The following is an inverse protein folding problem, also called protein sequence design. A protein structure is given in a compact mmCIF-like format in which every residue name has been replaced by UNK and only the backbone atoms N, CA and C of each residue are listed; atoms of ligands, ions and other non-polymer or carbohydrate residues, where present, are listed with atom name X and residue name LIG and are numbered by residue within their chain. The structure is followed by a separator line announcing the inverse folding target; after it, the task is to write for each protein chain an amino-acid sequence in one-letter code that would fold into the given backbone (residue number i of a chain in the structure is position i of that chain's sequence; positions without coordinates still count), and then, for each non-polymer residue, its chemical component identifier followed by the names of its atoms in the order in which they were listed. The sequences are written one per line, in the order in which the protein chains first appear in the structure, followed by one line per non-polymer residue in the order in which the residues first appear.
data_IF_237025299764
#
_entry.id   IF_237025299764
#
_cell.length_a   1.000
_cell.length_b   1.000
_cell.length_c   1.000
_cell.angle_alpha   90.00
_cell.angle_beta   90.00
_cell.angle_gamma   90.00
#
_symmetry.space_group_name_H-M   'P 1'
#
loop_
_entity.id
_entity.type
_entity.pdbx_description
1 polymer ?
#
# COMPACT_ATOMS: atom_id res chain seq x y z
N UNK A 1 -6.93 -21.76 8.11
CA UNK A 1 -6.93 -20.92 8.31
C UNK A 1 -7.01 -19.50 7.14
N UNK A 2 -7.69 -18.67 6.04
CA UNK A 2 -7.11 -17.84 5.47
C UNK A 2 -7.16 -16.21 6.25
N UNK A 3 -5.91 -16.46 7.09
CA UNK A 3 -5.50 -14.53 7.20
C UNK A 3 -5.78 -13.86 6.41
N UNK A 4 -6.77 -12.51 7.04
CA UNK A 4 -6.72 -11.96 6.14
C UNK A 4 -5.85 -10.84 6.07
N UNK A 5 -4.47 -10.93 5.98
CA UNK A 5 -3.38 -10.58 6.08
C UNK A 5 -2.91 -10.58 4.83
N UNK A 6 -2.20 -8.96 4.25
CA UNK A 6 -1.10 -9.83 3.21
C UNK A 6 -0.27 -9.58 3.69
N UNK A 7 0.74 -10.97 2.87
CA UNK A 7 1.86 -11.20 3.48
C UNK A 7 2.57 -10.00 2.71
N UNK A 8 3.99 -10.39 3.20
CA UNK A 8 4.89 -8.96 3.13
C UNK A 8 5.30 -8.98 2.08
N UNK A 9 5.15 -9.83 1.01
CA UNK A 9 5.56 -9.85 -0.65
C UNK A 9 4.04 -9.09 -1.18
N UNK A 10 3.29 -9.79 -0.68
CA UNK A 10 2.13 -8.68 -1.19
C UNK A 10 1.97 -7.32 -1.03
N UNK A 11 2.62 -6.81 0.50
CA UNK A 11 2.72 -5.52 0.71
C UNK A 11 3.61 -4.91 0.14
N UNK A 12 4.93 -5.12 -0.01
CA UNK A 12 5.80 -4.91 -0.66
C UNK A 12 5.66 -4.02 -2.51
N UNK A 13 4.54 -5.27 -3.05
CA UNK A 13 4.85 -5.37 -4.26
C UNK A 13 3.30 -4.05 -4.16
N UNK A 14 2.31 -3.52 -3.23
CA UNK A 14 1.26 -2.98 -3.17
C UNK A 14 1.83 -1.66 -3.22
N UNK A 15 2.93 -1.57 -2.43
CA UNK A 15 3.86 -0.82 -1.91
C UNK A 15 4.27 0.06 -3.19
N UNK A 16 5.00 -0.48 -3.56
CA UNK A 16 5.58 0.13 -5.44
C UNK A 16 4.29 0.59 -6.66
N UNK A 17 3.15 -0.12 -6.47
CA UNK A 17 2.11 -0.13 -7.36
C UNK A 17 1.62 1.68 -6.81
N UNK A 18 1.71 1.55 -5.17
CA UNK A 18 1.48 3.06 -4.78
C UNK A 18 2.21 4.25 -5.40
N UNK A 19 3.69 3.91 -4.89
CA UNK A 19 4.86 4.67 -5.20
C UNK A 19 4.86 5.37 -6.64
N UNK A 20 4.47 4.60 -7.73
CA UNK A 20 4.37 4.92 -8.91
C UNK A 20 3.25 5.75 -9.14
N UNK A 21 1.78 5.28 -8.72
CA UNK A 21 0.87 6.17 -8.76
C UNK A 21 0.76 7.33 -8.21
N UNK A 22 1.73 7.67 -6.77
CA UNK A 22 1.89 9.24 -6.65
C UNK A 22 3.27 9.65 -7.75
N UNK A 23 4.19 8.74 -8.40
CA UNK A 23 5.02 9.24 -9.22
C UNK A 23 4.25 9.83 -10.27
N UNK A 24 2.84 9.69 -10.71
CA UNK A 24 1.85 9.89 -11.69
C UNK A 24 1.79 10.74 -11.25
N UNK A 25 1.46 11.38 -10.14
CA UNK A 25 0.69 12.44 -9.89
C UNK A 25 -0.79 12.12 -8.80
N UNK A 26 -1.11 10.97 -8.84
CA UNK A 26 -1.99 10.50 -8.00
C UNK A 26 -2.15 10.61 -6.67
N UNK A 27 -3.08 11.09 -6.05
CA UNK A 27 -3.10 11.25 -4.41
C UNK A 27 -2.96 10.23 -3.60
N UNK A 28 -2.67 10.25 -2.37
CA UNK A 28 -2.69 9.41 -1.25
C UNK A 28 -4.30 8.54 -1.56
N UNK A 29 -5.46 9.13 -1.67
CA UNK A 29 -6.70 8.52 -0.93
C UNK A 29 -6.58 7.65 -2.42
N UNK A 30 -6.52 8.46 -3.66
CA UNK A 30 -6.58 7.36 -4.96
C UNK A 30 -5.71 6.01 -4.89
N UNK A 31 -4.52 6.20 -4.29
CA UNK A 31 -3.94 5.19 -3.80
C UNK A 31 -4.39 4.33 -3.11
N UNK A 32 -4.84 4.76 -2.19
CA UNK A 32 -5.42 3.63 -0.91
C UNK A 32 -7.07 3.15 -1.33
N UNK A 33 -8.12 3.51 -2.18
CA UNK A 33 -9.02 3.22 -3.00
C UNK A 33 -8.30 2.27 -3.58
N UNK A 34 -7.30 2.14 -4.63
CA UNK A 34 -6.67 1.42 -5.68
C UNK A 34 -6.20 0.35 -5.35
N UNK A 35 -5.89 0.41 -3.58
CA UNK A 35 -4.82 -0.70 -3.06
C UNK A 35 -5.86 -1.37 -2.10
N UNK A 36 -7.45 -1.08 -2.46
CA UNK A 36 -8.26 -1.15 -1.49
C UNK A 36 -7.93 -1.45 0.24
N UNK A 37 -7.58 -0.42 0.33
CA UNK A 37 -7.00 -0.46 1.61
C UNK A 37 -6.92 0.96 2.26
N UNK A 38 -7.24 0.98 3.71
CA UNK A 38 -7.26 2.47 4.05
C UNK A 38 -6.20 2.86 4.79
N UNK A 39 -6.13 4.68 4.71
CA UNK A 39 -4.49 5.44 4.73
C UNK A 39 -3.78 4.84 6.05
N UNK A 40 -4.63 4.56 6.84
CA UNK A 40 -3.45 4.17 8.31
C UNK A 40 -2.99 3.09 7.77
N UNK A 41 -3.53 1.65 7.44
CA UNK A 41 -2.80 0.77 6.67
C UNK A 41 -1.61 1.11 6.01
N UNK A 42 -1.84 1.67 4.73
CA UNK A 42 -0.86 2.24 4.03
C UNK A 42 0.26 3.02 4.48
N UNK A 43 0.38 3.60 5.57
CA UNK A 43 1.15 4.85 6.15
C UNK A 43 2.06 3.19 7.20
N UNK A 44 1.09 2.76 7.76
CA UNK A 44 1.92 1.20 9.06
C UNK A 44 2.46 0.61 7.83
N UNK A 45 2.11 0.31 6.50
CA UNK A 45 3.18 -0.33 5.69
C UNK A 45 4.40 0.31 5.16
N UNK A 46 4.46 1.51 4.74
CA UNK A 46 5.51 2.08 4.38
C UNK A 46 6.11 2.18 5.94
N UNK A 47 5.84 2.23 7.08
CA UNK A 47 6.55 2.15 8.18
C UNK A 47 7.29 0.83 8.06
N UNK A 48 6.49 -0.39 8.41
CA UNK A 48 7.38 -1.48 8.04
C UNK A 48 8.23 -2.01 7.22
N UNK A 49 7.45 -1.68 5.85
CA UNK A 49 8.37 -2.44 4.46
C UNK A 49 8.83 -0.86 3.87
N UNK A 50 8.66 0.24 3.92
CA UNK A 50 8.85 1.29 2.75
C UNK A 50 10.73 1.83 2.81
N UNK A 51 10.95 1.12 4.03
CA UNK A 51 12.64 1.68 4.21
C UNK A 51 12.88 3.37 4.85
#
# INVERSE_FOLDING_TARGET
MYGRNHTSVQIVRKLGQGDRMLGEGATLVEVCKHLEVVEQTYYRWRNQHGG
#
